data_IF_375730307821
#
_entry.id   IF_375730307821
#
_cell.length_a   1.000
_cell.length_b   1.000
_cell.length_c   1.000
_cell.angle_alpha   90.00
_cell.angle_beta   90.00
_cell.angle_gamma   90.00
#
_symmetry.space_group_name_H-M   'P 1'
#
loop_
_entity.id
_entity.type
_entity.pdbx_description
1 polymer ?
#
# COMPACT_ATOMS: atom_id res chain seq x y z
N UNK A 1 23.13 5.73 9.80
CA UNK A 1 22.32 7.12 9.15
C UNK A 1 20.75 6.13 8.72
N UNK A 2 20.13 7.23 9.03
CA UNK A 2 18.87 7.07 8.75
C UNK A 2 18.06 6.68 7.32
N UNK A 3 17.63 5.68 6.86
CA UNK A 3 17.18 5.45 5.24
C UNK A 3 15.87 5.24 5.78
N UNK A 4 15.00 6.32 4.27
CA UNK A 4 13.62 6.38 4.14
C UNK A 4 12.84 5.23 3.14
N UNK A 5 11.78 4.76 3.36
CA UNK A 5 11.51 3.52 2.44
C UNK A 5 11.53 3.36 1.01
N UNK A 6 11.72 2.51 1.08
CA UNK A 6 11.20 2.13 -0.78
C UNK A 6 9.84 1.74 -1.05
N UNK A 7 9.06 2.34 -1.27
CA UNK A 7 7.78 1.79 -1.29
C UNK A 7 7.33 1.22 -2.59
N UNK A 8 6.44 0.30 -2.80
CA UNK A 8 5.87 0.18 -4.47
C UNK A 8 4.49 -0.77 -4.20
N UNK A 9 3.63 -0.28 -4.91
CA UNK A 9 2.23 -0.35 -5.14
C UNK A 9 1.94 -1.41 -6.05
N UNK A 10 1.35 -2.43 -5.96
CA UNK A 10 0.95 -3.43 -6.88
C UNK A 10 -0.50 -3.30 -7.10
N UNK A 11 -0.83 -3.53 -8.54
CA UNK A 11 -2.48 -3.43 -8.55
C UNK A 11 -2.72 -5.04 -8.23
N UNK A 12 -4.44 -5.17 -8.28
CA UNK A 12 -4.56 -6.43 -8.47
C UNK A 12 -4.28 -7.35 -9.64
N UNK A 13 -3.94 -8.94 -9.24
CA UNK A 13 -3.58 -9.79 -10.12
C UNK A 13 -5.10 -9.93 -11.29
N UNK A 14 -4.97 -10.35 -12.35
CA UNK A 14 -6.01 -10.28 -13.13
C UNK A 14 -7.28 -11.85 -12.31
N UNK A 15 -6.33 -12.41 -11.80
CA UNK A 15 -6.92 -13.93 -11.30
C UNK A 15 -8.02 -13.48 -10.05
N UNK A 16 -7.21 -12.26 -9.01
CA UNK A 16 -7.82 -11.71 -8.12
C UNK A 16 -9.36 -10.99 -8.89
N UNK A 17 -9.75 -10.44 -9.44
CA UNK A 17 -10.22 -9.64 -9.67
C UNK A 17 -11.66 -10.62 -10.66
N UNK A 18 -11.64 -11.84 -10.54
CA UNK A 18 -12.07 -12.40 -11.31
C UNK A 18 -13.11 -13.21 -10.58
N UNK A 19 -12.80 -13.07 -8.75
CA UNK A 19 -13.81 -12.80 -7.70
C UNK A 19 -14.80 -11.81 -7.42
N UNK A 20 -15.31 -11.25 -6.41
CA UNK A 20 -16.30 -10.74 -6.16
C UNK A 20 -15.31 -9.47 -5.38
N UNK A 21 -14.17 -9.49 -5.39
CA UNK A 21 -12.60 -8.23 -4.46
C UNK A 21 -11.82 -8.38 -5.24
N UNK A 22 -11.15 -6.99 -5.09
CA UNK A 22 -9.89 -6.88 -5.75
C UNK A 22 -9.12 -6.71 -4.25
N UNK A 23 -7.49 -6.34 -4.52
CA UNK A 23 -6.52 -6.51 -3.72
C UNK A 23 -5.07 -5.59 -4.14
N UNK A 24 -4.90 -4.74 -3.02
CA UNK A 24 -3.57 -4.48 -4.06
C UNK A 24 -2.34 -4.55 -2.64
N UNK A 25 -1.87 -4.24 -3.02
CA UNK A 25 -0.32 -5.06 -1.95
C UNK A 25 0.62 -3.91 -2.23
N UNK A 26 0.81 -3.14 -0.71
CA UNK A 26 1.86 -2.17 -0.75
C UNK A 26 3.06 -2.82 0.02
N UNK A 27 4.07 -2.84 -0.78
CA UNK A 27 5.36 -3.30 -0.20
C UNK A 27 6.52 -1.77 0.29
N UNK A 28 6.93 -2.06 1.44
CA UNK A 28 7.63 -0.88 2.38
C UNK A 28 8.98 -2.08 2.21
N UNK A 29 10.01 -1.57 2.00
CA UNK A 29 11.64 -2.09 1.67
C UNK A 29 12.51 -1.10 2.32
N UNK A 30 13.70 -1.30 2.86
CA UNK A 30 14.90 -1.04 3.21
C UNK A 30 15.46 -0.09 4.33
N UNK A 31 13.98 0.44 5.03
CA UNK A 31 13.98 1.35 5.75
C UNK A 31 14.48 0.94 7.34
N UNK A 32 15.35 2.41 8.13
CA UNK A 32 15.93 2.20 9.04
C UNK A 32 15.63 3.86 9.85
N UNK A 33 15.08 4.11 11.43
CA UNK A 33 15.16 2.62 12.61
C UNK A 33 13.51 1.78 12.11
N UNK A 34 13.03 1.38 12.54
CA UNK A 34 11.57 0.66 12.60
C UNK A 34 10.81 1.84 13.24
N UNK A 35 9.15 1.58 12.65
CA UNK A 35 8.29 2.49 13.21
C UNK A 35 7.69 2.89 12.07
N UNK A 36 7.58 2.36 10.76
CA UNK A 36 6.56 2.66 9.30
C UNK A 36 5.46 2.64 9.84
N UNK A 37 4.42 3.38 9.29
CA UNK A 37 2.75 2.96 9.28
C UNK A 37 2.23 3.46 8.20
N UNK A 38 1.31 2.75 7.52
CA UNK A 38 0.57 2.79 6.34
C UNK A 38 -0.91 3.18 6.44
N UNK A 39 -0.91 3.84 5.56
CA UNK A 39 -2.25 4.27 5.21
C UNK A 39 -3.03 4.43 3.96
N UNK A 40 -4.13 4.28 3.55
CA UNK A 40 -4.74 4.11 1.85
C UNK A 40 -5.29 5.12 1.78
N UNK A 41 -5.23 5.96 0.89
CA UNK A 41 -6.74 6.57 0.34
C UNK A 41 -7.48 5.75 -0.99
N UNK A 42 -8.29 6.26 -1.15
CA UNK A 42 -9.20 5.56 -2.80
C UNK A 42 -10.12 7.16 -2.70
N UNK A 43 -9.52 7.63 -4.03
CA UNK A 43 -9.62 9.08 -4.76
C UNK A 43 -9.85 10.07 -3.58
N UNK A 44 -8.92 10.16 -2.86
CA UNK A 44 -8.66 10.99 -1.87
C UNK A 44 -8.94 11.14 -0.43
N UNK A 45 -9.80 10.35 -0.13
CA UNK A 45 -10.51 9.97 0.85
C UNK A 45 -9.85 8.57 1.76
N UNK A 46 -9.58 8.61 3.38
CA UNK A 46 -9.19 8.29 4.09
C UNK A 46 -9.78 6.73 3.89
N UNK A 47 -8.92 5.37 3.64
CA UNK A 47 -9.71 3.93 4.08
C UNK A 47 -8.81 3.16 4.95
N UNK A 48 -10.09 2.97 5.87
CA UNK A 48 -9.54 1.62 7.37
C UNK A 48 -9.81 0.15 6.59
N UNK A 49 -11.45 0.35 6.22
CA UNK A 49 -11.81 -0.84 5.59
C UNK A 49 -11.35 -1.97 4.61
N UNK A 50 -10.88 -3.06 5.23
CA UNK A 50 -10.03 -4.31 4.35
C UNK A 50 -8.65 -3.91 4.69
N UNK A 51 -8.01 -2.88 5.24
CA UNK A 51 -6.64 -2.71 5.40
C UNK A 51 -6.21 -3.56 6.23
N UNK A 52 -5.08 -4.94 6.04
CA UNK A 52 -4.52 -5.48 6.63
C UNK A 52 -3.09 -5.16 6.57
N UNK A 53 -1.92 -5.13 7.95
CA UNK A 53 -0.97 -4.10 7.45
C UNK A 53 0.11 -5.53 8.62
N UNK A 54 1.25 -6.26 7.52
CA UNK A 54 1.97 -6.92 8.68
C UNK A 54 2.56 -6.04 10.00
N UNK A 55 3.62 -6.85 10.39
CA UNK A 55 4.09 -7.03 11.56
C UNK A 55 5.79 -6.71 10.23
N UNK A 56 6.32 -5.33 11.16
CA UNK A 56 7.67 -5.42 10.65
C UNK A 56 8.61 -6.43 10.74
N UNK A 57 9.28 -6.86 9.82
CA UNK A 57 10.41 -7.89 9.85
C UNK A 57 11.62 -6.86 9.42
N UNK A 58 12.46 -7.56 10.45
CA UNK A 58 14.29 -6.59 10.36
C UNK A 58 14.78 -7.79 9.59
N UNK A 59 16.34 -7.70 8.67
CA UNK A 59 17.48 -8.41 8.29
C UNK A 59 18.28 -7.02 8.40
N UNK A 60 19.38 -7.79 8.35
CA UNK A 60 20.85 -6.63 8.25
C UNK A 60 20.23 -5.33 8.95
N UNK A 61 19.80 -5.05 10.24
CA UNK A 61 19.77 -3.38 10.73
C UNK A 61 18.61 -2.80 9.21
N UNK A 62 17.71 -3.36 8.54
CA UNK A 62 17.34 -2.56 7.70
C UNK A 62 15.83 -3.74 7.72
N UNK A 63 14.21 -2.76 7.84
CA UNK A 63 13.12 -3.02 7.95
C UNK A 63 12.59 -2.94 7.07
N UNK A 64 11.05 -3.75 7.01
CA UNK A 64 10.31 -4.07 5.77
C UNK A 64 9.02 -4.65 6.57
N UNK A 65 8.05 -4.16 5.50
CA UNK A 65 6.78 -4.03 6.06
C UNK A 65 5.67 -3.97 4.70
N UNK A 66 4.77 -5.27 4.67
CA UNK A 66 3.50 -5.17 4.38
C UNK A 66 2.43 -4.77 3.85
N UNK A 67 1.69 -4.01 3.49
CA UNK A 67 -0.03 -3.85 3.97
C UNK A 67 -0.88 -3.92 2.15
N UNK A 68 -1.81 -4.78 3.05
CA UNK A 68 -2.60 -4.96 2.00
C UNK A 68 -3.97 -4.37 1.96
N UNK A 69 -4.76 -4.04 0.91
CA UNK A 69 -5.99 -2.81 0.79
C UNK A 69 -7.01 -4.56 0.03
N UNK A 70 -8.20 -4.41 0.60
CA UNK A 70 -8.92 -5.65 0.06
C UNK A 70 -10.41 -4.56 -0.20
N UNK A 71 -10.74 -4.54 -1.75
CA UNK A 71 -11.91 -4.19 -2.02
C UNK A 71 -12.91 -4.80 -2.18
N UNK A 72 -14.33 -4.47 -2.38
CA UNK A 72 -15.61 -5.15 -2.35
C UNK A 72 -15.39 -4.86 -4.32
N UNK A 73 -15.87 -5.50 -5.30
CA UNK A 73 -15.73 -5.13 -6.72
C UNK A 73 -16.38 -3.86 -6.91
N UNK A 74 -17.20 -3.55 -6.20
CA UNK A 74 -18.07 -2.45 -6.89
C UNK A 74 -17.09 -1.28 -6.38
N UNK A 75 -16.71 -1.45 -4.90
CA UNK A 75 -15.51 -0.06 -4.94
C UNK A 75 -14.21 0.03 -5.47
N UNK A 76 -13.53 -0.97 -6.09
CA UNK A 76 -12.33 -1.42 -7.11
C UNK A 76 -13.12 -0.87 -9.28
N UNK A 77 -14.32 -1.03 -9.02
CA UNK A 77 -14.90 -0.69 -10.25
C UNK A 77 -15.15 0.68 -10.25
N UNK A 78 -15.74 1.13 -9.41
CA UNK A 78 -15.82 2.71 -9.18
C UNK A 78 -14.61 3.90 -8.69
N UNK A 79 -13.45 3.10 -7.95
CA UNK A 79 -12.50 3.76 -7.75
C UNK A 79 -11.66 4.08 -8.96
N UNK A 80 -10.44 5.51 -8.93
CA UNK A 80 -9.82 5.62 -9.94
C UNK A 80 -8.15 5.33 -9.49
N UNK A 81 -8.07 6.45 -8.47
CA UNK A 81 -6.84 7.20 -7.75
C UNK A 81 -6.48 5.96 -6.18
N UNK A 82 -5.93 5.00 -6.54
CA UNK A 82 -5.25 4.34 -4.98
C UNK A 82 -4.05 5.03 -4.39
N UNK A 83 -4.07 5.08 -3.57
CA UNK A 83 -2.94 5.67 -2.64
C UNK A 83 -2.36 4.62 -1.65
N UNK A 84 -1.16 4.34 -0.90
CA UNK A 84 -0.41 4.45 -0.48
C UNK A 84 0.75 4.91 0.44
N UNK A 85 -0.11 5.65 1.34
CA UNK A 85 0.55 6.96 2.32
C UNK A 85 1.63 6.05 3.11
N UNK A 86 3.07 6.17 3.43
CA UNK A 86 3.80 6.17 4.38
C UNK A 86 4.63 6.84 5.31
N UNK A 87 3.95 7.03 6.53
CA UNK A 87 5.04 8.06 7.35
C UNK A 87 5.75 7.23 8.19
N UNK A 88 6.72 7.50 7.61
CA UNK A 88 8.73 6.93 8.77
C UNK A 88 9.50 8.41 9.35
N UNK A 89 9.54 7.86 10.29
CA UNK A 89 9.81 9.16 11.15
C UNK A 89 10.01 10.43 11.00
N UNK A 90 8.49 10.90 10.59
CA UNK A 90 8.26 12.10 10.66
C UNK A 90 8.00 12.92 8.99
N UNK A 91 8.48 11.84 8.20
CA UNK A 91 8.40 12.05 6.43
C UNK A 91 7.38 11.36 6.64
N UNK A 92 6.75 11.61 5.18
CA UNK A 92 5.44 11.34 3.82
C UNK A 92 6.10 11.07 3.02
N UNK A 93 5.55 9.66 2.38
CA UNK A 93 6.19 9.12 1.12
C UNK A 93 4.41 8.22 0.06
N UNK A 94 3.88 8.91 -0.10
CA UNK A 94 2.93 8.26 -0.73
C UNK A 94 3.34 7.78 -2.14
N UNK A 95 2.98 7.23 -2.73
CA UNK A 95 2.39 6.02 -4.15
C UNK A 95 1.67 6.00 -4.75
N UNK A 96 0.93 5.96 -5.75
CA UNK A 96 -0.52 6.21 -6.36
C UNK A 96 -0.26 4.90 -7.23
N UNK A 97 -1.66 4.09 -7.48
CA UNK A 97 -1.89 3.55 -8.46
C UNK A 97 -3.37 4.38 -9.35
N UNK A 98 -2.79 4.49 -10.57
CA UNK A 98 -4.52 5.00 -11.12
C UNK A 98 -4.77 3.61 -12.20
N UNK A 99 -6.16 3.53 -11.95
CA UNK A 99 -6.34 2.50 -12.79
C UNK A 99 -6.43 2.75 -14.54
N UNK A 100 -6.79 4.15 -15.17
CA UNK A 100 -6.39 4.39 -16.02
C UNK A 100 -5.20 4.57 -17.02
N UNK A 101 -4.29 4.01 -16.29
CA UNK A 101 -2.64 3.63 -16.12
C UNK A 101 -2.62 2.42 -16.88
N UNK A 102 -3.65 1.46 -16.86
CA UNK A 102 -3.91 0.16 -17.44
C UNK A 102 -4.26 0.63 -19.17
N UNK A 103 -3.48 1.20 -19.91
CA UNK A 103 -3.93 1.61 -21.27
C UNK A 103 -2.53 0.49 -22.54
#
# INVERSE_FOLDING_TARGET
GQTTPSVSLLPPSSLQISGDSAALLCLLSSYSPQGAQVSWMLDGSEVTEGVQTSAESERDGRYSRSSVLSLSKARWEDGERFVCRVTHDGADHETSFLKSSEC
#
